data_IF_015628245935
#
_entry.id   IF_015628245935
#
_cell.length_a   1.000
_cell.length_b   1.000
_cell.length_c   1.000
_cell.angle_alpha   90.00
_cell.angle_beta   90.00
_cell.angle_gamma   90.00
#
_symmetry.space_group_name_H-M   'P 1'
#
loop_
_entity.id
_entity.type
_entity.pdbx_description
1 polymer ?
#
# COMPACT_ATOMS: atom_id res chain seq x y z
N UNK A 1 7.94 9.74 16.62
CA UNK A 1 6.30 9.67 17.36
C UNK A 1 5.12 10.80 18.04
N UNK A 2 6.11 11.59 18.57
CA UNK A 2 4.85 12.90 19.14
C UNK A 2 5.07 13.93 17.50
N UNK A 3 5.93 13.99 16.95
CA UNK A 3 5.92 14.79 15.56
C UNK A 3 4.98 14.94 14.89
N UNK A 4 4.38 13.55 14.30
CA UNK A 4 3.99 13.01 13.41
C UNK A 4 2.38 13.25 13.87
N UNK A 5 1.84 12.69 15.17
CA UNK A 5 0.69 12.88 15.35
C UNK A 5 0.44 14.24 15.43
N UNK A 6 0.95 15.34 16.19
CA UNK A 6 0.46 16.96 15.78
C UNK A 6 0.42 17.27 14.08
N UNK A 7 1.46 16.53 13.24
CA UNK A 7 1.11 17.03 11.63
C UNK A 7 0.23 16.24 11.48
N UNK A 8 -0.57 15.57 11.77
CA UNK A 8 -1.85 14.42 11.60
C UNK A 8 -2.68 14.98 11.82
N UNK A 9 -3.16 15.49 13.53
CA UNK A 9 -4.11 16.14 13.45
C UNK A 9 -4.52 17.31 12.63
N UNK A 10 -3.32 18.18 12.49
CA UNK A 10 -3.41 19.44 12.00
C UNK A 10 -3.75 19.48 10.36
N UNK A 11 -3.39 18.24 9.70
CA UNK A 11 -3.95 17.40 8.45
C UNK A 11 -5.45 17.09 8.72
N UNK A 12 -5.50 16.52 9.88
CA UNK A 12 -6.71 15.89 9.76
C UNK A 12 -8.00 16.65 9.80
N UNK A 13 -7.80 18.32 10.91
CA UNK A 13 -8.79 18.95 10.59
C UNK A 13 -8.66 20.03 9.52
N UNK A 14 -7.69 19.99 8.63
CA UNK A 14 -7.84 20.58 7.46
C UNK A 14 -8.39 19.35 6.31
N UNK A 15 -7.82 18.16 6.34
CA UNK A 15 -8.61 16.63 5.90
C UNK A 15 -10.09 16.56 6.13
N UNK A 16 -10.46 16.63 7.01
CA UNK A 16 -11.62 16.65 7.26
C UNK A 16 -12.63 17.72 6.90
N UNK A 17 -12.40 19.00 7.32
CA UNK A 17 -12.67 20.08 6.44
C UNK A 17 -12.65 20.44 4.90
N UNK A 18 -11.06 19.68 4.27
CA UNK A 18 -10.91 19.78 3.07
C UNK A 18 -11.64 18.37 2.29
N UNK A 19 -11.92 16.82 3.40
CA UNK A 19 -12.68 15.64 2.73
C UNK A 19 -14.33 16.58 2.37
N UNK A 20 -14.69 17.39 3.76
CA UNK A 20 -16.39 17.72 3.52
C UNK A 20 -16.54 18.46 2.33
N UNK A 21 -15.65 19.57 2.05
CA UNK A 21 -15.23 20.24 0.75
C UNK A 21 -15.20 19.84 -0.61
N UNK A 22 -14.28 18.69 -0.66
CA UNK A 22 -13.63 18.23 -1.79
C UNK A 22 -15.03 16.80 -1.55
N UNK A 23 -15.62 16.56 -1.24
CA UNK A 23 -16.90 15.85 -1.24
C UNK A 23 -17.91 16.48 -1.54
N UNK A 24 -17.86 17.42 -0.90
CA UNK A 24 -19.06 18.76 -1.50
C UNK A 24 -18.97 19.15 -2.74
N UNK A 25 -17.64 19.85 -3.29
CA UNK A 25 -17.42 19.97 -4.26
C UNK A 25 -17.25 19.04 -5.39
N UNK A 26 -16.60 18.12 -4.58
CA UNK A 26 -16.86 16.61 -5.67
C UNK A 26 -18.44 16.73 -6.37
N UNK A 27 -19.17 16.61 -5.46
CA UNK A 27 -20.62 16.02 -5.22
C UNK A 27 -21.42 17.45 -6.28
N UNK A 28 -21.19 18.78 -5.68
CA UNK A 28 -21.43 20.47 -6.33
C UNK A 28 -20.61 20.30 -8.14
N UNK A 29 -19.73 19.87 -8.09
CA UNK A 29 -19.09 20.13 -9.64
C UNK A 29 -19.49 18.72 -10.39
N UNK A 30 -19.93 17.09 -10.14
CA UNK A 30 -20.58 16.45 -10.61
C UNK A 30 -21.19 15.86 -10.17
N UNK A 31 -21.85 16.78 -9.75
CA UNK A 31 -23.52 16.08 -9.48
C UNK A 31 -24.72 16.38 -10.53
N UNK A 32 -24.28 16.71 -11.63
CA UNK A 32 -25.12 17.01 -13.18
C UNK A 32 -24.61 16.44 -14.01
N UNK A 33 -24.85 15.30 -14.99
CA UNK A 33 -25.10 14.70 -15.77
C UNK A 33 -24.15 15.26 -17.10
N UNK A 34 -22.84 14.76 -17.24
CA UNK A 34 -22.28 15.25 -18.21
C UNK A 34 -20.97 14.17 -18.27
N UNK A 35 -20.78 13.00 -19.02
CA UNK A 35 -19.39 11.94 -19.41
C UNK A 35 -18.03 12.52 -18.21
N UNK A 36 -18.43 12.38 -17.46
CA UNK A 36 -16.95 12.43 -16.81
C UNK A 36 -15.66 12.16 -17.14
N UNK A 37 -14.80 12.88 -18.05
CA UNK A 37 -13.68 13.06 -18.81
C UNK A 37 -12.72 11.49 -17.69
N UNK A 38 -13.33 10.45 -17.64
CA UNK A 38 -12.58 9.42 -16.15
C UNK A 38 -10.74 10.00 -16.89
N UNK A 39 -10.14 10.45 -16.10
CA UNK A 39 -8.78 10.87 -16.52
C UNK A 39 -7.98 9.24 -16.45
N UNK A 40 -7.59 8.34 -17.02
CA UNK A 40 -6.64 7.02 -16.99
C UNK A 40 -5.67 7.33 -15.49
N UNK A 41 -5.30 6.44 -15.16
CA UNK A 41 -3.92 6.33 -13.71
C UNK A 41 -2.98 7.09 -14.54
N UNK A 42 -1.88 7.81 -13.97
CA UNK A 42 -1.07 8.46 -14.71
C UNK A 42 0.27 7.93 -13.64
N UNK A 43 0.72 7.01 -14.56
CA UNK A 43 2.53 6.46 -14.21
C UNK A 43 3.21 7.34 -14.22
N UNK A 44 4.28 7.40 -13.11
CA UNK A 44 4.98 8.68 -12.52
C UNK A 44 6.42 7.49 -12.20
N UNK A 45 7.49 7.48 -12.92
CA UNK A 45 8.92 7.28 -12.19
C UNK A 45 9.51 7.61 -11.02
N UNK A 46 10.16 6.90 -10.40
CA UNK A 46 10.63 7.08 -8.82
C UNK A 46 11.76 8.51 -9.18
N UNK A 47 11.62 9.13 -9.97
CA UNK A 47 12.79 10.44 -10.45
C UNK A 47 11.37 11.16 -10.44
N UNK A 48 10.34 11.78 -11.16
CA UNK A 48 9.35 12.43 -11.09
C UNK A 48 8.86 13.22 -9.52
N UNK A 49 8.35 14.30 -9.81
CA UNK A 49 7.74 14.81 -8.75
C UNK A 49 6.88 14.62 -8.09
N UNK A 50 7.07 14.01 -6.70
CA UNK A 50 6.18 13.85 -5.54
C UNK A 50 4.94 14.37 -5.13
N UNK A 51 4.20 13.64 -5.20
CA UNK A 51 2.64 13.62 -4.52
C UNK A 51 3.07 14.49 -2.76
N UNK A 52 2.63 15.37 -1.71
CA UNK A 52 2.59 15.38 -0.32
C UNK A 52 2.15 13.89 0.33
N UNK A 53 1.45 12.84 0.16
CA UNK A 53 1.00 11.70 1.24
C UNK A 53 1.03 10.59 -0.20
N UNK A 54 1.69 9.64 0.05
CA UNK A 54 1.88 8.59 -1.10
C UNK A 54 1.66 7.25 -0.10
N UNK A 55 0.54 6.41 -0.62
CA UNK A 55 0.22 5.20 0.20
C UNK A 55 1.51 4.29 -0.64
N UNK A 56 1.57 3.23 0.10
CA UNK A 56 2.45 2.19 0.03
C UNK A 56 1.39 0.83 -0.20
N UNK A 57 1.33 0.05 -0.77
CA UNK A 57 1.16 -0.82 -1.39
C UNK A 57 2.03 -2.45 -0.65
N UNK A 58 1.29 -3.07 -0.59
CA UNK A 58 2.63 -4.54 -0.03
C UNK A 58 3.90 -4.74 -0.97
N UNK A 59 3.69 -5.30 -2.32
CA UNK A 59 4.53 -5.03 -3.29
C UNK A 59 5.98 -4.12 -2.92
N UNK A 60 5.47 -2.65 -3.15
CA UNK A 60 6.56 -1.57 -2.77
C UNK A 60 6.98 -1.94 -0.85
N UNK A 61 6.25 -2.06 -0.52
CA UNK A 61 6.52 -2.30 0.93
C UNK A 61 7.71 -3.57 1.15
N UNK A 62 7.70 -4.88 0.77
CA UNK A 62 8.05 -6.33 0.49
C UNK A 62 9.42 -5.66 0.25
N UNK A 63 9.68 -5.18 -1.23
CA UNK A 63 10.45 -4.66 -2.22
C UNK A 63 11.77 -3.77 -1.40
N UNK A 64 10.86 -2.86 -0.64
CA UNK A 64 11.42 -1.78 0.29
C UNK A 64 12.44 -2.27 1.80
N UNK A 65 11.58 -3.86 2.66
CA UNK A 65 12.10 -3.73 3.50
C UNK A 65 12.95 -5.43 3.64
N UNK A 66 12.87 -6.09 1.94
CA UNK A 66 13.40 -7.52 2.15
C UNK A 66 14.70 -6.87 1.19
N UNK A 67 15.69 -7.44 1.81
CA UNK A 67 16.84 -6.78 0.85
C UNK A 67 17.47 -7.89 -0.26
N UNK A 68 16.81 -8.83 -0.39
CA UNK A 68 17.27 -10.05 -1.20
C UNK A 68 16.09 -9.85 -2.87
N UNK A 69 15.26 -8.65 -2.42
CA UNK A 69 14.19 -8.77 -3.38
C UNK A 69 14.91 -7.60 -4.81
N UNK A 70 14.45 -8.41 -6.09
CA UNK A 70 14.84 -7.14 -6.79
C UNK A 70 15.02 -6.31 -6.76
N UNK A 71 14.07 -5.23 -6.55
CA UNK A 71 13.61 -4.14 -6.69
C UNK A 71 14.29 -3.59 -5.46
N UNK A 72 14.72 -4.00 -4.45
CA UNK A 72 15.56 -3.55 -2.73
C UNK A 72 16.28 -2.10 -3.09
N UNK A 73 17.09 -1.99 -3.64
CA UNK A 73 17.90 -0.66 -4.07
C UNK A 73 16.73 0.31 -4.18
N UNK A 74 16.07 0.68 -5.73
CA UNK A 74 15.66 1.53 -6.43
C UNK A 74 13.74 1.36 -5.17
N UNK A 75 13.51 0.85 -4.25
CA UNK A 75 12.57 1.01 -3.63
C UNK A 75 13.43 1.98 -2.46
N UNK A 76 14.89 1.66 -1.41
CA UNK A 76 15.07 2.15 -0.87
C UNK A 76 15.67 4.03 -1.26
N UNK A 77 15.88 4.18 -2.62
CA UNK A 77 16.75 4.84 -2.98
C UNK A 77 15.71 6.02 -3.06
N UNK A 78 14.18 5.56 -3.51
CA UNK A 78 13.47 5.96 -3.31
C UNK A 78 12.39 6.83 -2.09
N UNK A 79 12.82 5.80 -1.22
CA UNK A 79 12.11 5.69 0.42
C UNK A 79 13.00 6.84 0.99
N UNK A 80 14.15 7.35 0.64
CA UNK A 80 15.01 8.37 1.18
C UNK A 80 14.32 9.90 0.56
N UNK A 81 13.89 9.84 -0.64
CA UNK A 81 13.38 11.01 -0.91
C UNK A 81 12.32 11.54 -0.21
N UNK A 82 11.57 10.63 0.20
CA UNK A 82 9.94 11.08 1.01
C UNK A 82 10.58 11.92 2.50
N UNK A 83 11.92 11.54 2.70
CA UNK A 83 12.36 12.27 4.00
C UNK A 83 12.90 13.44 3.76
N UNK A 84 14.04 13.68 2.46
CA UNK A 84 14.28 15.35 2.43
C UNK A 84 13.11 16.16 1.80
N UNK A 85 12.28 15.40 1.08
CA UNK A 85 11.06 15.86 0.52
C UNK A 85 9.90 16.13 1.59
N UNK A 86 10.24 15.81 2.22
CA UNK A 86 9.12 15.92 3.77
C UNK A 86 7.72 14.97 3.40
N UNK A 87 7.36 13.83 2.54
CA UNK A 87 6.69 13.33 2.08
C UNK A 87 6.44 12.69 2.83
N UNK A 88 4.87 12.61 3.59
CA UNK A 88 4.02 11.15 4.41
C UNK A 88 3.61 10.24 3.89
N UNK A 89 4.49 8.90 4.41
CA UNK A 89 4.05 7.57 4.01
C UNK A 89 2.79 7.17 4.85
N UNK A 90 1.68 6.27 3.80
CA UNK A 90 0.81 5.81 4.78
C UNK A 90 0.59 4.46 4.12
N UNK A 91 -0.16 3.44 4.45
CA UNK A 91 -0.64 2.30 4.77
C UNK A 91 -1.50 1.84 5.40
N UNK A 92 -2.08 0.44 4.63
CA UNK A 92 -3.55 -0.32 5.47
C UNK A 92 -2.54 -1.30 6.39
N UNK A 93 -3.46 -1.82 6.97
CA UNK A 93 -2.92 -2.99 7.98
C UNK A 93 -2.87 -4.34 6.87
N UNK A 94 -3.39 -4.18 5.68
CA UNK A 94 -3.28 -5.47 4.55
C UNK A 94 -1.78 -5.70 4.47
N UNK A 95 -0.81 -4.02 4.26
CA UNK A 95 0.28 -4.31 3.79
C UNK A 95 1.41 -4.92 5.00
N UNK A 96 0.38 -5.20 5.84
CA UNK A 96 1.52 -5.89 7.24
C UNK A 96 1.22 -7.63 6.76
N UNK A 97 -0.23 -7.96 6.86
CA UNK A 97 -0.73 -9.02 6.37
C UNK A 97 0.17 -10.10 5.40
N UNK A 98 0.24 -9.22 4.03
CA UNK A 98 1.13 -9.40 3.10
C UNK A 98 2.16 -9.30 3.12
N UNK A 99 3.33 -8.69 3.59
CA UNK A 99 4.37 -8.63 3.85
C UNK A 99 4.59 -10.24 5.22
N UNK A 100 3.73 -10.19 6.25
CA UNK A 100 3.97 -11.73 7.40
C UNK A 100 3.67 -12.74 6.03
N UNK A 101 3.01 -12.67 5.42
CA UNK A 101 2.16 -14.26 4.25
C UNK A 101 3.84 -14.21 3.60
N UNK A 102 4.19 -13.15 2.84
CA UNK A 102 5.34 -13.46 2.37
C UNK A 102 6.46 -14.01 3.34
N UNK A 103 7.16 -13.53 4.12
CA UNK A 103 7.98 -14.29 5.27
C UNK A 103 8.04 -15.36 5.52
N UNK A 104 6.66 -15.45 6.15
CA UNK A 104 6.22 -17.28 6.65
C UNK A 104 6.54 -17.99 5.19
N UNK A 105 5.65 -17.30 4.13
CA UNK A 105 5.74 -18.59 2.49
C UNK A 105 7.39 -18.82 2.16
N UNK A 106 8.09 -17.70 2.15
CA UNK A 106 9.64 -17.70 1.68
C UNK A 106 10.53 -18.93 2.69
N UNK A 107 10.46 -18.58 4.53
CA UNK A 107 11.14 -19.60 5.23
C UNK A 107 10.47 -20.85 4.64
N UNK A 108 8.76 -21.12 4.63
CA UNK A 108 8.63 -22.41 4.72
C UNK A 108 9.19 -23.14 3.19
N UNK A 109 8.80 -22.43 1.76
CA UNK A 109 10.18 -22.64 0.70
C UNK A 109 11.38 -23.17 1.03
N UNK A 110 11.87 -22.11 1.69
CA UNK A 110 13.38 -22.42 1.74
C UNK A 110 13.60 -23.94 2.87
N UNK A 111 12.24 -24.05 4.01
CA UNK A 111 12.26 -25.73 4.59
C UNK A 111 12.09 -26.54 3.17
N UNK A 112 11.36 -26.43 2.79
CA UNK A 112 10.73 -26.94 1.65
C UNK A 112 12.00 -27.66 0.94
N UNK A 113 12.55 -27.30 0.24
CA UNK A 113 13.97 -26.98 -0.48
C UNK A 113 14.86 -27.87 0.12
N UNK A 114 15.22 -27.43 1.09
CA UNK A 114 15.98 -28.78 2.56
C UNK A 114 15.53 -29.86 2.69
N UNK A 115 14.44 -30.12 2.44
CA UNK A 115 13.26 -31.34 2.81
C UNK A 115 12.85 -32.08 1.80
N UNK A 116 12.95 -31.15 0.56
CA UNK A 116 12.25 -31.80 -0.69
C UNK A 116 10.63 -31.82 -1.00
N UNK A 117 10.07 -31.29 0.18
CA UNK A 117 9.03 -31.09 0.23
C UNK A 117 8.09 -29.61 -0.12
N UNK A 118 6.92 -29.64 -0.63
CA UNK A 118 6.13 -28.48 -1.01
C UNK A 118 5.77 -27.71 0.21
N UNK A 119 6.14 -26.38 0.41
CA UNK A 119 5.80 -25.47 1.95
C UNK A 119 4.83 -25.69 2.21
N UNK A 120 3.41 -26.41 1.95
CA UNK A 120 2.50 -26.72 2.69
C UNK A 120 2.39 -27.72 3.34
N UNK A 121 3.17 -28.49 2.92
CA UNK A 121 3.44 -29.47 3.55
C UNK A 121 4.94 -29.75 4.70
N UNK A 122 5.60 -28.90 4.50
CA UNK A 122 5.87 -28.18 5.16
C UNK A 122 5.19 -27.77 6.69
N UNK A 123 4.17 -26.89 6.66
CA UNK A 123 3.81 -26.43 7.07
C UNK A 123 2.80 -27.46 8.10
N UNK A 124 2.14 -28.01 7.06
CA UNK A 124 1.39 -29.73 7.79
C UNK A 124 2.29 -30.43 8.86
N UNK A 125 3.28 -30.52 8.58
CA UNK A 125 4.01 -31.82 9.25
C UNK A 125 5.00 -31.45 10.39
N UNK A 126 5.28 -29.97 10.00
CA UNK A 126 5.80 -28.90 11.24
C UNK A 126 4.88 -27.73 11.76
N UNK A 127 3.83 -28.28 12.54
CA UNK A 127 2.84 -26.94 12.91
C UNK A 127 3.49 -25.79 13.53
N UNK A 128 4.73 -25.66 14.30
CA UNK A 128 5.51 -24.93 15.01
C UNK A 128 6.54 -24.15 14.72
N UNK A 129 6.68 -24.70 13.05
CA UNK A 129 7.60 -23.76 12.25
C UNK A 129 7.16 -22.32 12.53
N UNK A 130 6.04 -21.78 12.01
CA UNK A 130 5.75 -20.43 11.81
C UNK A 130 6.09 -20.40 13.49
N UNK A 131 6.11 -20.43 14.73
CA UNK A 131 6.47 -19.74 15.64
C UNK A 131 8.27 -18.92 15.80
N UNK A 132 8.72 -20.00 14.94
CA UNK A 132 10.15 -19.80 14.60
C UNK A 132 10.35 -18.73 13.69
N UNK A 133 9.32 -18.55 12.96
CA UNK A 133 9.95 -17.09 12.04
C UNK A 133 9.10 -15.75 12.22
N UNK A 134 8.61 -16.23 13.20
CA UNK A 134 7.50 -14.75 13.73
C UNK A 134 8.49 -13.41 14.72
N UNK A 135 10.00 -14.12 14.72
CA UNK A 135 10.73 -13.11 15.45
C UNK A 135 11.19 -12.16 14.25
N UNK A 136 11.66 -12.74 12.87
CA UNK A 136 12.04 -11.82 11.81
C UNK A 136 10.39 -11.05 11.57
N UNK A 137 9.33 -11.47 11.11
CA UNK A 137 7.86 -11.05 10.65
C UNK A 137 8.11 -10.00 12.20
N UNK A 138 8.44 -9.86 13.29
CA UNK A 138 8.26 -8.63 14.11
C UNK A 138 9.05 -7.62 13.78
N UNK A 139 10.27 -7.98 13.48
CA UNK A 139 11.68 -7.09 13.17
C UNK A 139 11.41 -6.48 11.77
N UNK A 140 10.64 -6.92 10.97
CA UNK A 140 10.26 -6.34 9.92
C UNK A 140 8.89 -5.65 9.96
N UNK A 141 8.41 -6.00 10.33
CA UNK A 141 6.99 -4.74 11.12
C UNK A 141 7.33 -4.08 11.47
N UNK A 142 8.42 -3.91 12.96
CA UNK A 142 9.15 -2.48 13.34
C UNK A 142 9.11 -1.78 12.53
N UNK A 143 10.26 -2.37 11.62
CA UNK A 143 10.64 -1.27 10.75
C UNK A 143 9.57 -0.72 9.40
N UNK A 144 8.33 -1.09 9.44
CA UNK A 144 7.78 -0.69 8.67
C UNK A 144 6.68 0.37 9.45
N UNK A 145 6.53 -0.07 11.02
CA UNK A 145 5.95 1.18 11.72
C UNK A 145 6.56 2.23 11.89
N UNK A 146 7.94 2.19 11.69
CA UNK A 146 8.81 3.25 11.39
C UNK A 146 8.88 4.19 10.63
N UNK A 147 8.12 3.52 9.50
CA UNK A 147 8.59 4.29 8.26
C UNK A 147 7.04 4.52 7.37
N UNK A 148 5.92 4.39 8.38
CA UNK A 148 4.43 4.51 7.54
C UNK A 148 3.42 4.95 8.73
N UNK A 149 2.52 5.98 8.29
CA UNK A 149 1.28 5.82 9.35
C UNK A 149 0.18 5.18 8.83
N UNK A 150 -0.14 4.27 9.56
CA UNK A 150 -1.41 3.13 9.18
C UNK A 150 -2.94 3.96 9.08
N UNK A 151 -3.36 3.60 7.89
CA UNK A 151 -5.25 4.40 7.39
C UNK A 151 -5.71 3.45 8.20
N UNK A 152 -6.69 4.02 9.03
CA UNK A 152 -8.11 3.20 9.18
C UNK A 152 -8.60 2.77 8.51
N UNK A 153 -9.14 1.25 8.47
CA UNK A 153 -10.62 0.93 7.42
C UNK A 153 -11.94 0.61 8.05
N UNK A 154 -12.87 1.34 7.12
CA UNK A 154 -14.28 1.34 7.23
C UNK A 154 -15.17 0.29 6.59
N UNK A 155 -16.33 0.38 7.00
CA UNK A 155 -17.47 -0.48 6.07
C UNK A 155 -17.35 0.13 4.76
N UNK A 156 -17.19 1.15 4.33
CA UNK A 156 -16.96 2.29 3.57
C UNK A 156 -16.04 1.54 2.32
N UNK A 157 -14.96 1.62 3.41
CA UNK A 157 -13.62 0.58 2.48
C UNK A 157 -13.81 -0.51 1.99
N UNK A 158 -14.99 -1.63 2.62
CA UNK A 158 -15.62 -2.48 1.85
C UNK A 158 -16.28 -2.83 1.09
N UNK A 159 -17.28 -1.70 0.68
CA UNK A 159 -18.02 -1.76 0.02
C UNK A 159 -17.13 -1.58 -1.51
N UNK A 160 -16.73 -0.09 -1.38
CA UNK A 160 -15.61 0.61 -2.30
C UNK A 160 -14.90 -0.81 -2.80
N UNK A 161 -14.23 -2.03 -1.97
CA UNK A 161 -13.49 -2.60 -2.63
C UNK A 161 -14.15 -3.58 -3.26
N UNK A 162 -15.05 -4.33 -3.14
CA UNK A 162 -16.03 -4.96 -4.16
C UNK A 162 -16.45 -3.87 -5.47
N UNK A 163 -16.91 -2.81 -5.54
CA UNK A 163 -16.59 -2.04 -6.46
C UNK A 163 -15.39 -1.70 -7.32
N UNK A 164 -14.43 -1.83 -6.97
CA UNK A 164 -13.39 -1.22 -7.45
C UNK A 164 -13.14 -3.02 -7.86
N UNK A 165 -13.61 -4.44 -7.92
CA UNK A 165 -13.33 -5.21 -8.16
C UNK A 165 -13.87 -5.43 -9.38
N UNK A 166 -15.37 -5.04 -9.18
CA UNK A 166 -15.93 -4.97 -10.21
C UNK A 166 -15.91 -4.03 -11.35
N UNK A 167 -15.36 -2.84 -11.41
CA UNK A 167 -15.38 -2.09 -12.35
C UNK A 167 -14.05 -2.26 -12.82
N UNK A 168 -13.00 -2.41 -12.59
CA UNK A 168 -11.40 -2.26 -12.72
C UNK A 168 -11.02 -3.82 -13.03
N UNK A 169 -11.60 -5.26 -12.36
CA UNK A 169 -11.13 -6.42 -12.61
C UNK A 169 -10.19 -6.95 -11.37
N UNK A 170 -9.86 -5.71 -10.83
CA UNK A 170 -8.47 -5.89 -10.10
C UNK A 170 -8.91 -7.19 -8.80
N UNK A 171 -8.07 -7.67 -8.64
CA UNK A 171 -8.30 -9.06 -7.05
C UNK A 171 -8.25 -7.90 -6.22
N UNK A 172 -9.25 -8.97 -4.85
CA UNK A 172 -9.29 -8.11 -3.64
C UNK A 172 -8.50 -7.66 -2.93
N UNK A 173 -7.36 -7.79 -2.85
CA UNK A 173 -5.75 -6.83 -2.37
C UNK A 173 -5.63 -5.80 -2.72
N UNK A 174 -5.62 -6.15 -3.74
CA UNK A 174 -5.43 -4.92 -4.41
C UNK A 174 -6.31 -3.48 -4.65
N UNK A 175 -7.48 -3.92 -4.47
CA UNK A 175 -8.74 -3.17 -5.00
C UNK A 175 -9.22 -2.42 -3.29
N UNK A 176 -8.46 -3.51 -2.23
CA UNK A 176 -8.67 -2.83 -0.60
C UNK A 176 -7.75 -1.92 -0.60
N UNK A 177 -6.27 -2.21 -1.03
CA UNK A 177 -5.26 -0.75 -1.13
C UNK A 177 -6.21 0.30 -1.38
N UNK A 178 -6.26 0.25 -3.10
CA UNK A 178 -6.97 1.48 -3.43
C UNK A 178 -8.29 2.11 -2.98
N UNK A 179 -8.92 1.43 -2.10
CA UNK A 179 -10.16 1.50 -1.61
C UNK A 179 -9.89 2.25 -0.18
N UNK A 180 -8.91 1.81 0.81
CA UNK A 180 -8.38 2.03 1.49
C UNK A 180 -7.64 3.75 1.65
N UNK A 181 -7.18 3.80 0.96
CA UNK A 181 -6.06 5.15 0.17
C UNK A 181 -7.48 6.15 -0.25
N UNK A 182 -8.37 5.78 -1.49
CA UNK A 182 -9.09 6.52 -1.53
C UNK A 182 -10.29 7.23 -0.74
N UNK A 183 -11.25 6.26 0.27
CA UNK A 183 -11.39 6.62 1.50
C UNK A 183 -11.30 7.90 2.49
N UNK A 184 -9.18 7.24 2.69
CA UNK A 184 -8.56 8.25 3.31
C UNK A 184 -8.62 9.81 2.28
N UNK A 185 -8.56 9.53 1.28
CA UNK A 185 -8.34 11.10 0.47
C UNK A 185 -6.93 10.83 -0.24
N UNK A 186 -6.18 10.03 -0.45
CA UNK A 186 -4.93 9.35 -0.73
C UNK A 186 -5.36 8.71 -2.14
N UNK A 187 -5.01 10.18 -3.57
CA UNK A 187 -5.17 9.03 -4.67
C UNK A 187 -3.34 8.42 -5.26
N UNK A 188 -2.47 8.65 -4.68
CA UNK A 188 -1.25 8.84 -4.96
C UNK A 188 -0.36 7.33 -4.50
N UNK A 189 -0.09 6.61 -4.85
CA UNK A 189 0.15 5.12 -4.49
C UNK A 189 2.03 5.09 -5.22
N UNK A 190 2.40 4.31 -4.72
CA UNK A 190 3.68 3.39 -4.87
C UNK A 190 3.52 1.97 -4.78
N UNK A 191 3.81 1.09 -5.78
CA UNK A 191 3.46 0.13 -5.80
C UNK A 191 4.32 -0.95 -7.04
N UNK A 192 5.03 -2.17 -7.26
CA UNK A 192 5.41 -2.40 -8.27
C UNK A 192 4.52 -3.79 -8.84
N UNK A 193 3.41 -3.32 -8.69
CA UNK A 193 1.84 -3.93 -9.11
C UNK A 193 1.30 -2.96 -10.71
N UNK A 194 1.45 -3.49 -11.37
CA UNK A 194 0.93 -2.16 -12.80
C UNK A 194 -0.77 -2.72 -12.99
N UNK A 195 -1.25 -3.60 -12.28
CA UNK A 195 -2.62 -3.81 -12.06
C UNK A 195 -3.48 -2.47 -11.29
N UNK A 196 -2.45 -1.74 -10.42
CA UNK A 196 -3.28 0.01 -10.14
C UNK A 196 -3.08 0.94 -11.57
N UNK A 197 -2.45 0.74 -12.89
CA UNK A 197 -2.49 1.42 -13.64
C UNK A 197 -4.01 0.76 -14.30
N UNK A 198 -4.52 0.69 -13.99
CA UNK A 198 -6.00 -0.16 -14.43
C UNK A 198 -7.35 1.15 -13.68
N UNK A 199 -6.87 1.76 -12.84
CA UNK A 199 -7.85 2.47 -12.11
C UNK A 199 -7.36 3.77 -12.38
N UNK A 200 -8.89 4.64 -13.04
CA UNK A 200 -9.06 5.96 -13.18
C UNK A 200 -8.59 6.85 -11.81
N UNK A 201 -8.11 7.92 -12.05
CA UNK A 201 -7.69 9.25 -11.35
C UNK A 201 -6.89 9.13 -10.15
N UNK A 202 -6.16 8.04 -10.56
CA UNK A 202 -4.38 7.93 -9.43
C UNK A 202 -3.69 8.16 -10.02
N UNK A 203 -2.44 7.75 -9.27
CA UNK A 203 -0.88 8.64 -9.50
C UNK A 203 -0.36 7.36 -9.10
N UNK A 204 0.57 6.82 -9.96
CA UNK A 204 1.30 5.39 -9.70
C UNK A 204 2.42 5.95 -9.58
N UNK A 205 3.30 5.76 -9.13
CA UNK A 205 4.75 5.54 -8.83
C UNK A 205 5.42 4.64 -8.91
N UNK A 206 6.47 3.99 -9.78
CA UNK A 206 6.95 2.35 -10.33
C UNK A 206 8.44 3.09 -10.53
N UNK A 207 9.34 1.38 -10.60
CA UNK A 207 10.25 1.82 -11.20
C UNK A 207 10.42 0.32 -12.21
N UNK A 208 9.23 -0.04 -12.96
CA UNK A 208 8.92 -1.22 -14.03
C UNK A 208 8.92 -0.74 -14.73
N UNK A 209 9.63 -0.79 -15.99
CA UNK A 209 9.81 -0.01 -17.65
C UNK A 209 8.21 0.36 -18.33
#
# INVERSE_FOLDING_TARGET
MRSYRKKWMKLQNVSVAASMLTQRLYAKFYGKCGVLNTMSAVRRNFADSLEPIIYWDASYAISYIIDTELYHNECRLFRNRFKSEEILSVGSDLVYNELAFFLIKQALEEEGKKRRMYWLDVKRRQPDFISQVMPDVEIKKNDLNNAILWLPTSEQVKEKTFQLMSDYSLLPTDAFHIATALENGVNSFVTLDEDFLSVDGIIVYTCLP
#
